data_IF_748200637658
#
_entry.id   IF_748200637658
#
_cell.length_a   1.000
_cell.length_b   1.000
_cell.length_c   1.000
_cell.angle_alpha   90.00
_cell.angle_beta   90.00
_cell.angle_gamma   90.00
#
_symmetry.space_group_name_H-M   'P 1'
#
loop_
_entity.id
_entity.type
_entity.pdbx_description
1 polymer ?
#
# COMPACT_ATOMS: atom_id res chain seq x y z
N UNK A 1 36.38 -14.93 -4.70
CA UNK A 1 35.45 -14.86 -4.20
C UNK A 1 34.78 -13.46 -5.18
N UNK A 2 33.82 -13.71 -6.22
CA UNK A 2 33.54 -12.13 -6.32
C UNK A 2 32.64 -11.82 -5.87
N UNK A 3 32.88 -10.21 -5.52
CA UNK A 3 32.15 -9.44 -4.67
C UNK A 3 30.56 -9.14 -5.81
N UNK A 4 29.69 -9.74 -5.65
CA UNK A 4 28.06 -9.28 -6.00
C UNK A 4 28.28 -8.20 -5.09
N UNK A 5 27.35 -6.88 -6.47
CA UNK A 5 27.17 -5.99 -6.33
C UNK A 5 25.79 -6.44 -5.06
N UNK A 6 26.26 -6.00 -3.75
CA UNK A 6 24.93 -5.38 -3.25
C UNK A 6 23.88 -4.39 -3.50
N UNK A 7 23.21 -4.86 -4.10
CA UNK A 7 21.87 -3.86 -4.13
C UNK A 7 21.14 -3.45 -2.82
N UNK A 8 21.84 -3.39 -2.00
CA UNK A 8 21.06 -3.08 -0.26
C UNK A 8 20.89 -1.19 -0.67
N UNK A 9 20.09 -0.96 -1.45
CA UNK A 9 19.51 0.12 -1.28
C UNK A 9 18.07 0.50 -0.86
N UNK A 10 18.19 0.48 -0.11
CA UNK A 10 16.89 0.63 1.02
C UNK A 10 16.84 2.06 1.32
N UNK A 11 16.67 3.21 0.70
CA UNK A 11 16.88 4.51 0.35
C UNK A 11 16.64 5.49 -0.93
N UNK A 12 16.04 4.55 -1.90
CA UNK A 12 15.83 5.24 -3.20
C UNK A 12 14.31 5.95 -3.21
N UNK A 13 14.24 6.98 -4.12
CA UNK A 13 13.33 7.55 -4.47
C UNK A 13 12.11 6.35 -4.46
N UNK A 14 12.05 5.48 -5.34
CA UNK A 14 11.18 4.14 -5.28
C UNK A 14 10.91 3.30 -4.60
N UNK A 15 11.67 3.24 -3.39
CA UNK A 15 11.56 2.44 -2.10
C UNK A 15 10.62 2.94 -1.22
N UNK A 16 10.73 4.88 -1.19
CA UNK A 16 9.70 5.80 -0.54
C UNK A 16 8.58 5.79 -1.06
N UNK A 17 8.31 5.91 -2.27
CA UNK A 17 7.03 6.01 -2.79
C UNK A 17 6.37 4.68 -3.08
N UNK A 18 7.19 3.80 -2.87
CA UNK A 18 6.37 2.29 -2.51
C UNK A 18 5.80 1.99 -0.87
N UNK A 19 6.52 2.32 -0.17
CA UNK A 19 5.95 2.48 1.05
C UNK A 19 5.29 3.05 1.20
N UNK A 20 4.80 4.73 1.06
CA UNK A 20 4.02 5.80 0.89
C UNK A 20 2.66 5.08 0.10
N UNK A 21 2.88 4.44 -0.77
CA UNK A 21 1.48 3.77 -1.34
C UNK A 21 1.12 2.59 -0.33
N UNK A 22 2.11 1.92 0.13
CA UNK A 22 1.74 0.81 0.89
C UNK A 22 1.06 1.65 2.41
N UNK A 23 1.72 2.16 3.14
CA UNK A 23 1.41 2.10 4.59
C UNK A 23 0.48 3.38 4.36
N UNK A 24 0.41 4.67 3.61
CA UNK A 24 0.18 5.77 3.64
C UNK A 24 1.22 6.81 5.00
N UNK A 25 0.87 8.13 4.24
CA UNK A 25 1.86 9.77 4.78
C UNK A 25 0.31 10.17 5.07
N UNK A 26 0.95 10.67 6.80
CA UNK A 26 0.19 11.69 7.35
C UNK A 26 1.23 12.70 6.80
N UNK A 27 0.02 13.83 6.89
CA UNK A 27 1.12 15.32 7.18
C UNK A 27 0.19 16.47 8.16
N UNK A 28 0.94 17.36 8.74
CA UNK A 28 0.41 17.80 9.68
C UNK A 28 1.10 19.18 9.30
N UNK A 29 0.26 20.12 9.06
CA UNK A 29 0.93 21.66 8.57
C UNK A 29 -0.14 22.45 9.22
N UNK A 30 1.10 23.80 9.71
CA UNK A 30 0.53 24.93 10.46
C UNK A 30 0.78 26.30 9.77
N UNK A 31 -0.40 27.18 8.97
CA UNK A 31 -0.15 28.01 8.28
C UNK A 31 -0.68 29.61 9.43
N UNK A 32 0.47 30.61 9.31
CA UNK A 32 0.21 31.10 10.04
C UNK A 32 0.10 32.80 8.99
N UNK A 33 -0.70 33.78 8.98
CA UNK A 33 -0.53 34.60 8.51
C UNK A 33 -0.65 35.94 9.25
N UNK A 34 0.24 37.04 9.91
CA UNK A 34 0.99 37.89 10.24
C UNK A 34 0.95 39.23 9.38
N UNK A 35 0.23 40.32 10.21
CA UNK A 35 0.21 41.88 9.33
C UNK A 35 0.84 42.46 11.00
N UNK A 36 1.95 43.29 10.44
CA UNK A 36 1.86 44.32 11.46
C UNK A 36 2.50 44.10 12.99
N UNK A 37 3.26 42.45 13.33
CA UNK A 37 3.15 42.04 14.29
C UNK A 37 2.14 41.18 15.08
N UNK A 38 0.73 41.30 14.52
CA UNK A 38 0.22 40.57 15.29
C UNK A 38 -1.15 39.33 14.21
N UNK A 39 -1.10 38.43 15.06
CA UNK A 39 -1.68 36.91 14.19
C UNK A 39 -2.71 37.54 13.88
N UNK A 40 -3.04 37.48 12.55
CA UNK A 40 -4.09 37.41 11.74
C UNK A 40 -5.02 36.01 11.51
N UNK A 41 -4.75 35.15 11.13
CA UNK A 41 -4.69 33.59 10.85
C UNK A 41 -4.05 32.41 10.80
N UNK A 42 -4.36 31.51 11.73
CA UNK A 42 -4.11 30.21 11.62
C UNK A 42 -4.49 29.49 11.03
N UNK A 43 -4.07 28.45 10.05
CA UNK A 43 -4.73 26.90 9.18
C UNK A 43 -4.03 26.13 9.52
N UNK A 44 -4.55 25.18 10.05
CA UNK A 44 -4.22 23.79 10.73
C UNK A 44 -4.89 22.77 9.30
N UNK A 45 -3.80 22.11 8.78
CA UNK A 45 -3.72 21.61 7.82
C UNK A 45 -3.65 19.87 8.43
N UNK A 46 -4.45 18.63 7.92
CA UNK A 46 -4.17 17.44 8.25
C UNK A 46 -4.72 16.89 6.69
N UNK A 47 -3.52 16.27 6.35
CA UNK A 47 -3.39 15.52 4.69
C UNK A 47 -3.05 13.81 5.29
N UNK A 48 -3.93 13.04 4.38
CA UNK A 48 -3.54 11.48 4.56
C UNK A 48 -3.50 11.85 2.92
N UNK A 49 -1.92 11.08 2.50
CA UNK A 49 -1.56 10.34 1.71
C UNK A 49 -1.44 9.22 1.38
N UNK A 50 -2.17 8.35 0.53
CA UNK A 50 -2.30 6.86 0.36
C UNK A 50 -2.77 6.19 -0.69
N UNK A 51 -2.48 4.69 -0.85
CA UNK A 51 -3.29 4.07 -2.53
C UNK A 51 -4.60 4.14 -1.93
N UNK A 52 -5.52 4.28 -2.92
CA UNK A 52 -6.54 3.91 -2.91
C UNK A 52 -7.13 2.23 -2.34
N UNK A 53 -6.61 1.12 -2.33
CA UNK A 53 -6.57 0.50 -1.83
C UNK A 53 -6.54 0.34 -0.33
N UNK A 54 -5.12 1.40 0.40
CA UNK A 54 -5.14 1.89 1.66
C UNK A 54 -6.49 3.17 2.15
N UNK A 55 -6.66 3.82 1.58
CA UNK A 55 -7.80 4.65 1.93
C UNK A 55 -9.12 3.87 2.15
N UNK A 56 -9.52 2.75 1.28
CA UNK A 56 -10.93 1.98 1.43
C UNK A 56 -10.28 1.54 2.59
N UNK A 57 -9.74 0.75 2.51
CA UNK A 57 -9.44 0.01 3.89
C UNK A 57 -9.47 0.88 5.44
N UNK A 58 -9.10 2.10 5.37
CA UNK A 58 -9.14 2.72 6.62
C UNK A 58 -10.54 3.50 6.34
N UNK A 59 -11.42 3.54 5.60
CA UNK A 59 -12.75 4.43 5.30
C UNK A 59 -12.44 5.99 5.04
N UNK A 60 -11.36 5.75 4.51
CA UNK A 60 -11.35 7.28 3.61
C UNK A 60 -12.55 7.82 2.85
N UNK A 61 -13.34 8.63 3.08
CA UNK A 61 -14.36 9.33 2.33
C UNK A 61 -13.36 10.12 0.97
N UNK A 62 -14.07 9.70 -0.10
CA UNK A 62 -13.49 9.58 -1.55
C UNK A 62 -14.23 11.01 -2.01
N UNK A 63 -14.38 11.84 -2.91
CA UNK A 63 -14.65 12.78 -3.68
C UNK A 63 -15.82 12.34 -4.50
N UNK A 64 -16.60 12.85 -4.34
CA UNK A 64 -18.09 12.48 -5.68
C UNK A 64 -17.72 12.72 -7.08
N UNK A 65 -17.97 11.22 -7.96
CA UNK A 65 -16.77 11.34 -8.99
C UNK A 65 -16.56 10.15 -9.33
N UNK A 66 -15.90 10.05 -7.97
CA UNK A 66 -15.27 8.30 -7.79
C UNK A 66 -16.01 7.19 -7.66
N UNK A 67 -16.03 6.47 -9.27
CA UNK A 67 -16.85 5.41 -9.67
C UNK A 67 -16.56 3.93 -9.01
N UNK A 68 -16.28 3.97 -7.49
CA UNK A 68 -16.47 3.05 -6.58
C UNK A 68 -17.27 1.48 -7.24
N UNK A 69 -17.79 1.48 -8.19
CA UNK A 69 -18.43 0.23 -8.45
C UNK A 69 -17.80 -0.75 -9.88
N UNK A 70 -16.82 -0.43 -9.79
CA UNK A 70 -16.41 -0.72 -11.60
C UNK A 70 -15.73 -1.81 -11.09
N UNK A 71 -15.31 -3.35 -12.23
CA UNK A 71 -14.78 -4.40 -11.68
C UNK A 71 -13.56 -3.78 -11.12
N UNK A 72 -12.32 -3.03 -11.52
CA UNK A 72 -11.11 -2.60 -11.05
C UNK A 72 -11.30 -2.18 -9.55
N UNK A 73 -11.91 -1.48 -9.48
CA UNK A 73 -12.31 -1.23 -7.99
C UNK A 73 -12.47 -2.29 -6.77
N UNK A 74 -13.50 -3.57 -7.63
CA UNK A 74 -14.19 -4.44 -6.49
C UNK A 74 -12.21 -5.48 -6.28
N UNK A 75 -11.47 -5.70 -7.60
CA UNK A 75 -10.51 -6.37 -7.16
C UNK A 75 -9.47 -5.42 -6.54
N UNK A 76 -9.61 -3.90 -6.54
CA UNK A 76 -8.66 -3.56 -5.85
C UNK A 76 -8.51 -3.31 -4.44
N UNK A 77 -9.97 -3.73 -4.23
CA UNK A 77 -10.57 -4.34 -2.62
C UNK A 77 -9.54 -5.80 -2.15
N UNK A 78 -9.73 -6.71 -3.12
CA UNK A 78 -9.27 -7.64 -2.57
C UNK A 78 -8.32 -8.06 -1.48
N UNK A 79 -8.21 -8.71 -0.74
CA UNK A 79 -7.19 -8.59 0.38
C UNK A 79 -5.87 -9.35 -0.27
N UNK A 80 -4.68 -8.71 -0.49
CA UNK A 80 -3.39 -9.15 -0.93
C UNK A 80 -2.84 -9.14 0.37
N UNK A 81 -1.95 -10.67 0.43
CA UNK A 81 -0.79 -10.58 1.29
C UNK A 81 1.00 -10.47 0.67
N UNK A 82 2.17 -10.36 0.72
CA UNK A 82 3.46 -10.93 0.27
C UNK A 82 3.56 -12.12 0.69
N UNK A 83 3.94 -12.84 -0.92
CA UNK A 83 4.37 -14.11 -0.22
C UNK A 83 5.46 -14.53 0.26
N UNK A 84 5.65 -15.31 0.93
CA UNK A 84 6.55 -15.70 1.91
C UNK A 84 7.97 -15.74 1.49
N UNK A 85 8.36 -16.33 -0.15
CA UNK A 85 9.49 -16.49 -1.25
C UNK A 85 9.72 -15.61 -1.60
N UNK A 86 8.98 -14.52 -2.04
CA UNK A 86 9.19 -13.58 -3.17
C UNK A 86 8.50 -12.01 -2.92
N UNK A 87 7.62 -11.92 -2.21
CA UNK A 87 7.24 -10.66 -0.97
C UNK A 87 6.29 -10.10 -1.93
N UNK A 88 6.14 -10.60 -2.85
CA UNK A 88 5.17 -10.02 -4.22
C UNK A 88 3.68 -10.41 -3.35
N UNK A 89 2.88 -8.84 -3.90
CA UNK A 89 1.62 -8.98 -3.33
C UNK A 89 0.49 -9.87 -3.71
N UNK A 90 -0.27 -11.00 -3.42
CA UNK A 90 -0.81 -11.92 -4.59
C UNK A 90 -1.87 -11.70 -3.58
N UNK A 91 -3.21 -11.79 -3.86
CA UNK A 91 -4.22 -12.18 -3.35
C UNK A 91 -4.16 -12.97 -2.43
N UNK A 92 -4.89 -13.38 -1.07
CA UNK A 92 -4.70 -13.98 -0.04
C UNK A 92 -5.09 -15.58 -0.51
N UNK A 93 -6.59 -15.34 -1.06
CA UNK A 93 -7.39 -16.21 -1.38
C UNK A 93 -6.28 -17.23 -2.41
N UNK A 94 -5.49 -16.77 -3.39
CA UNK A 94 -4.54 -17.42 -4.29
C UNK A 94 -3.42 -17.73 -3.37
N UNK A 95 -2.67 -17.06 -2.47
CA UNK A 95 -1.98 -18.15 -2.09
C UNK A 95 -2.17 -19.09 -1.04
N UNK A 96 -3.57 -19.16 -0.71
CA UNK A 96 -4.28 -20.24 0.39
C UNK A 96 -4.35 -21.59 -0.24
N UNK A 97 -5.05 -21.30 -1.77
CA UNK A 97 -5.62 -22.06 -2.67
C UNK A 97 -5.25 -22.88 -3.75
N UNK A 98 -4.11 -21.76 -4.63
CA UNK A 98 -3.39 -22.14 -5.25
C UNK A 98 -1.65 -22.57 -5.09
N UNK A 99 -1.68 -21.28 -4.38
CA UNK A 99 0.16 -21.19 -4.33
C UNK A 99 0.29 -19.89 -4.90
N UNK A 100 2.03 -19.32 -4.40
CA UNK A 100 2.07 -17.36 -5.41
C UNK A 100 2.63 -17.86 -6.80
N UNK A 101 1.26 -17.75 -7.83
CA UNK A 101 2.05 -17.63 -9.33
C UNK A 101 3.04 -17.11 -9.83
N UNK A 102 4.04 -16.36 -8.72
CA UNK A 102 4.86 -15.62 -9.55
C UNK A 102 5.96 -16.40 -8.94
N UNK A 103 6.07 -17.09 -8.01
CA UNK A 103 7.37 -18.05 -7.63
C UNK A 103 7.39 -19.34 -7.32
N UNK A 104 5.54 -20.13 -7.71
CA UNK A 104 5.62 -21.44 -7.72
C UNK A 104 5.40 -21.98 -5.82
N UNK A 105 5.33 -20.98 -5.00
CA UNK A 105 5.43 -21.45 -3.99
C UNK A 105 4.25 -21.86 -3.59
N UNK A 106 3.91 -23.02 -2.80
CA UNK A 106 2.38 -23.75 -2.33
C UNK A 106 2.77 -23.67 -0.92
N UNK A 107 1.19 -23.41 -0.40
CA UNK A 107 0.69 -23.62 0.77
C UNK A 107 0.84 -24.66 1.32
N UNK A 108 1.28 -25.24 2.67
CA UNK A 108 0.51 -26.26 3.03
C UNK A 108 -0.96 -26.96 2.87
N UNK A 109 -1.91 -25.90 2.88
CA UNK A 109 -3.62 -26.14 2.85
C UNK A 109 -3.25 -27.00 1.36
N UNK A 110 -2.65 -26.03 0.31
CA UNK A 110 -3.17 -26.36 -1.04
C UNK A 110 -2.07 -27.87 -1.51
N UNK A 111 -1.34 -28.17 -0.69
CA UNK A 111 -0.67 -28.99 -0.84
C UNK A 111 -1.60 -30.56 -0.26
N UNK A 112 -2.36 -30.60 0.98
CA UNK A 112 -3.37 -31.46 1.33
C UNK A 112 -4.45 -31.86 0.29
N UNK A 113 -4.91 -30.27 -0.57
CA UNK A 113 -5.88 -30.72 -1.34
C UNK A 113 -5.82 -31.34 -2.36
N UNK A 114 -4.36 -32.20 -3.02
CA UNK A 114 -3.32 -32.83 -3.87
C UNK A 114 -3.00 -34.39 -3.66
N UNK A 115 -3.17 -34.68 -2.13
CA UNK A 115 -3.08 -36.01 -1.14
C UNK A 115 -4.35 -36.53 -1.41
N UNK A 116 -5.48 -35.81 -1.21
CA UNK A 116 -6.63 -36.39 -1.47
C UNK A 116 -7.53 -36.25 -2.56
#
# INVERSE_FOLDING_TARGET
MAIEPSRNGGGGLADVIDRILDKGLVINADITVSVAGVELLGIKIRATLASFETAAKYGLEFPSGTALETPAWKEALVAKEGCPQCEKRVPIEDLISTGCPWCGWISAKAMKVIEE
#
